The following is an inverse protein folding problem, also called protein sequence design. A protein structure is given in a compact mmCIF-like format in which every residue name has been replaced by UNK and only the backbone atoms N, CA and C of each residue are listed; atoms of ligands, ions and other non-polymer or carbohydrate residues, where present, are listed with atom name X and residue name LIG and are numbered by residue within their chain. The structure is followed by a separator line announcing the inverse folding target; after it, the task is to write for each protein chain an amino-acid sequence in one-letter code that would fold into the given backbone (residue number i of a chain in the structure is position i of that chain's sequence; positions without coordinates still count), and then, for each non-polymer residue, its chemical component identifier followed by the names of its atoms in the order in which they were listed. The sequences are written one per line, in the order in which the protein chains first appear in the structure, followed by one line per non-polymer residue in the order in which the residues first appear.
data_IF_669645340959
#
_entry.id   IF_669645340959
#
_cell.length_a   1.000
_cell.length_b   1.000
_cell.length_c   1.000
_cell.angle_alpha   90.00
_cell.angle_beta   90.00
_cell.angle_gamma   90.00
#
_symmetry.space_group_name_H-M   'P 1'
#
loop_
_entity.id
_entity.type
_entity.pdbx_description
1 polymer ?
#
# COMPACT_ATOMS: atom_id res chain seq x y z
N UNK A 1 38.79 82.70 33.49
CA UNK A 1 38.93 82.07 32.66
C UNK A 1 38.01 80.39 32.29
N UNK A 2 36.73 80.55 32.41
CA UNK A 2 36.02 79.29 32.57
C UNK A 2 35.79 79.00 30.98
N UNK A 3 36.52 77.68 30.85
CA UNK A 3 36.09 76.72 29.55
C UNK A 3 35.11 76.02 29.83
N UNK A 4 33.82 75.94 29.21
CA UNK A 4 32.68 75.11 29.18
C UNK A 4 32.69 73.84 28.09
N UNK A 5 32.86 73.08 28.85
CA UNK A 5 32.81 71.48 28.13
C UNK A 5 31.03 71.48 27.36
N UNK A 6 30.68 71.42 26.25
CA UNK A 6 30.00 70.66 25.43
C UNK A 6 29.54 69.66 25.64
N UNK A 7 28.49 68.62 26.61
CA UNK A 7 28.40 67.48 26.50
C UNK A 7 27.38 66.92 25.16
N UNK A 8 27.84 65.76 24.45
CA UNK A 8 27.51 65.07 23.29
C UNK A 8 26.25 63.95 23.98
N UNK A 9 24.84 64.21 23.31
CA UNK A 9 24.27 63.47 23.73
C UNK A 9 24.45 62.03 22.90
N UNK A 10 24.47 60.84 23.88
CA UNK A 10 24.82 59.53 22.96
C UNK A 10 23.45 58.79 22.67
N UNK A 11 22.96 59.06 21.74
CA UNK A 11 22.01 58.05 21.61
C UNK A 11 21.87 56.64 21.92
N UNK A 12 20.99 56.49 22.85
CA UNK A 12 21.18 55.32 23.39
C UNK A 12 20.00 54.04 22.50
N UNK A 13 20.29 53.67 21.39
CA UNK A 13 19.29 52.89 20.57
C UNK A 13 18.82 51.76 22.01
N UNK A 14 18.13 51.83 22.20
CA UNK A 14 17.16 50.54 23.23
C UNK A 14 17.05 49.56 22.52
N UNK A 15 17.39 48.40 23.34
CA UNK A 15 17.47 46.89 23.36
C UNK A 15 16.28 46.25 23.23
N UNK A 16 15.49 47.20 22.89
CA UNK A 16 13.70 46.37 22.67
C UNK A 16 13.20 46.07 21.16
N UNK A 17 14.18 47.13 20.58
CA UNK A 17 13.86 47.50 19.34
C UNK A 17 14.80 46.14 18.11
N UNK A 18 15.46 45.52 18.51
CA UNK A 18 16.69 44.36 18.21
C UNK A 18 15.31 43.14 18.89
N UNK A 19 15.11 43.04 20.09
CA UNK A 19 14.19 41.61 20.41
C UNK A 19 13.06 41.72 19.42
N UNK A 20 12.12 42.61 18.82
CA UNK A 20 11.38 42.74 18.38
C UNK A 20 11.25 42.14 16.56
N UNK A 21 12.66 42.77 16.06
CA UNK A 21 13.12 42.41 15.01
C UNK A 21 13.50 40.60 14.46
N UNK A 22 13.89 40.08 15.43
CA UNK A 22 13.90 39.00 15.91
C UNK A 22 13.18 37.95 16.00
N UNK A 23 12.13 38.07 16.54
CA UNK A 23 10.81 38.07 16.98
C UNK A 23 9.89 37.69 15.62
N UNK A 24 10.40 39.07 14.74
CA UNK A 24 9.61 39.11 13.10
C UNK A 24 10.15 38.18 11.91
N UNK A 25 11.41 37.96 12.49
CA UNK A 25 12.15 36.84 11.37
C UNK A 25 12.06 35.39 12.42
N UNK A 26 11.90 35.27 12.72
CA UNK A 26 11.28 33.82 13.54
C UNK A 26 9.70 33.32 13.02
N UNK A 27 8.92 34.75 12.67
CA UNK A 27 7.61 34.34 12.56
C UNK A 27 7.50 34.26 10.96
N UNK A 28 8.45 35.33 10.47
CA UNK A 28 8.71 34.98 8.83
C UNK A 28 9.56 33.29 8.70
N UNK A 29 10.20 33.15 9.08
CA UNK A 29 10.76 31.59 8.16
C UNK A 29 9.95 30.66 9.10
N UNK A 30 9.03 30.38 9.69
CA UNK A 30 7.89 29.73 10.13
C UNK A 30 6.44 29.01 8.50
N UNK A 31 7.51 28.72 7.93
CA UNK A 31 6.60 27.90 7.07
C UNK A 31 6.00 28.03 5.59
N UNK A 32 6.82 28.56 4.96
CA UNK A 32 6.82 28.11 3.44
C UNK A 32 7.28 26.54 3.54
N UNK A 33 7.02 25.43 4.17
CA UNK A 33 6.13 24.20 3.75
C UNK A 33 6.20 24.44 2.35
N UNK A 34 7.23 23.47 1.41
CA UNK A 34 6.77 23.43 -0.03
C UNK A 34 6.19 22.40 0.21
N UNK A 35 5.04 21.70 0.42
CA UNK A 35 4.67 20.33 0.05
C UNK A 35 4.84 19.97 -0.73
N UNK A 36 6.22 18.98 -0.60
CA UNK A 36 6.23 17.90 -1.96
C UNK A 36 5.41 17.65 -2.43
N UNK A 37 4.87 17.67 -3.99
CA UNK A 37 3.45 17.10 -4.27
C UNK A 37 3.59 15.30 -3.90
N UNK A 38 2.48 14.59 -3.80
CA UNK A 38 2.28 13.55 -3.49
C UNK A 38 3.25 12.65 -4.67
N UNK A 39 3.71 11.19 -4.59
CA UNK A 39 4.48 10.53 -5.45
C UNK A 39 4.25 9.35 -5.13
N UNK A 40 2.92 8.47 -6.11
CA UNK A 40 2.70 7.31 -6.23
C UNK A 40 3.70 6.55 -7.30
N UNK A 41 4.38 5.88 -7.10
CA UNK A 41 4.81 4.57 -7.48
C UNK A 41 3.86 3.12 -8.10
N UNK A 42 4.14 3.47 -9.39
CA UNK A 42 3.33 2.54 -10.33
C UNK A 42 4.09 1.36 -10.88
N UNK A 43 3.53 0.63 -10.40
CA UNK A 43 3.88 -0.93 -11.06
C UNK A 43 3.01 -1.89 -11.88
N UNK A 44 3.12 -2.30 -12.41
CA UNK A 44 2.89 -3.43 -13.28
C UNK A 44 3.26 -4.53 -13.31
N UNK A 45 2.09 -5.92 -12.70
CA UNK A 45 2.90 -7.30 -13.30
C UNK A 45 1.75 -8.04 -13.55
N UNK A 46 1.70 -8.36 -14.85
CA UNK A 46 0.40 -9.08 -15.91
C UNK A 46 1.11 -10.31 -16.06
N UNK A 47 2.01 -11.21 -15.40
CA UNK A 47 2.44 -12.48 -15.43
C UNK A 47 2.24 -13.64 -14.38
N UNK A 48 2.85 -14.72 -14.77
CA UNK A 48 2.61 -15.62 -13.55
C UNK A 48 3.93 -15.45 -12.41
N UNK A 49 3.19 -15.69 -10.47
CA UNK A 49 4.12 -15.72 -9.95
C UNK A 49 4.92 -16.42 -9.42
N UNK A 50 6.24 -15.81 -9.55
CA UNK A 50 7.77 -16.60 -9.65
C UNK A 50 8.63 -15.52 -9.28
N UNK A 51 9.98 -16.65 -8.76
CA UNK A 51 11.00 -15.49 -8.23
C UNK A 51 11.20 -14.23 -9.08
N UNK A 52 11.40 -14.32 -10.16
CA UNK A 52 11.81 -13.05 -10.66
C UNK A 52 10.74 -11.56 -10.67
N UNK A 53 9.62 -12.26 -10.91
CA UNK A 53 8.32 -11.49 -10.33
C UNK A 53 8.17 -10.79 -8.72
N UNK A 54 8.82 -12.04 -7.42
CA UNK A 54 9.14 -11.18 -6.20
C UNK A 54 9.59 -10.50 -6.27
N UNK A 55 11.41 -11.07 -6.98
CA UNK A 55 12.71 -9.69 -6.44
C UNK A 55 12.15 -8.46 -7.71
N UNK A 56 10.98 -8.30 -8.52
CA UNK A 56 10.78 -6.98 -9.21
C UNK A 56 9.65 -6.63 -8.18
N UNK A 57 8.29 -6.77 -7.52
CA UNK A 57 8.02 -6.15 -6.55
C UNK A 57 8.78 -5.84 -5.44
N UNK A 58 9.72 -6.67 -4.64
CA UNK A 58 10.47 -6.39 -3.45
C UNK A 58 11.65 -5.13 -3.88
N UNK A 59 11.72 -4.89 -5.34
CA UNK A 59 12.79 -3.72 -5.78
C UNK A 59 12.01 -2.88 -5.55
N UNK A 60 10.92 -2.58 -6.32
CA UNK A 60 9.85 -1.38 -6.41
C UNK A 60 9.15 -0.88 -5.60
N UNK A 61 9.51 -1.85 -4.30
CA UNK A 61 8.89 -1.53 -2.80
C UNK A 61 9.85 -0.64 -2.41
N UNK A 62 11.09 -1.68 -2.24
CA UNK A 62 12.13 -0.37 -1.81
C UNK A 62 12.69 0.36 -2.21
N UNK A 63 12.64 0.79 -4.05
CA UNK A 63 12.77 2.60 -4.41
C UNK A 63 11.59 2.52 -3.96
N UNK A 64 10.17 3.05 -3.81
CA UNK A 64 9.11 3.36 -3.50
C UNK A 64 9.52 4.07 -2.07
N UNK A 65 10.13 3.33 -1.24
CA UNK A 65 10.84 3.67 0.08
C UNK A 65 11.99 4.87 0.22
N UNK A 66 12.80 4.59 -1.18
CA UNK A 66 13.67 5.96 -0.73
C UNK A 66 13.41 7.18 -1.51
N UNK A 67 12.47 6.59 -2.44
CA UNK A 67 11.63 7.69 -2.94
C UNK A 67 10.65 8.79 -1.84
N UNK A 68 10.48 8.01 -0.79
CA UNK A 68 9.41 8.64 0.21
C UNK A 68 8.04 9.12 -0.51
N UNK A 69 7.48 7.87 -1.15
CA UNK A 69 6.31 7.40 -1.90
C UNK A 69 4.93 7.83 -1.28
N UNK A 70 3.92 8.23 -1.84
CA UNK A 70 3.27 8.25 -0.66
C UNK A 70 2.39 6.85 -0.76
N UNK A 71 2.55 6.29 -1.89
CA UNK A 71 1.77 4.49 -1.76
C UNK A 71 2.86 4.43 -3.06
N UNK A 72 2.67 2.91 -3.00
CA UNK A 72 2.47 2.28 -4.39
C UNK A 72 1.44 1.76 -4.90
N UNK A 73 1.10 1.33 -6.47
CA UNK A 73 -0.33 1.28 -6.54
C UNK A 73 0.33 -0.06 -7.80
N UNK A 74 0.27 -1.13 -7.12
CA UNK A 74 0.16 -2.18 -8.06
C UNK A 74 -0.80 -2.68 -8.92
N UNK A 75 -0.16 -2.51 -10.62
CA UNK A 75 -1.41 -3.13 -11.78
C UNK A 75 -1.48 -4.62 -11.62
N UNK A 76 -2.21 -5.61 -11.29
CA UNK A 76 -2.28 -6.97 -10.92
C UNK A 76 -2.56 -7.24 -12.17
N UNK A 77 -2.31 -8.64 -13.22
CA UNK A 77 -3.10 -9.27 -13.64
C UNK A 77 -2.59 -10.72 -13.97
N UNK A 78 -2.60 -12.11 -13.21
CA UNK A 78 -2.01 -12.86 -12.89
C UNK A 78 -2.94 -14.59 -12.63
N UNK A 79 -2.60 -15.28 -13.30
CA UNK A 79 -3.36 -16.78 -13.32
C UNK A 79 -3.24 -17.08 -11.90
N UNK A 80 -1.80 -16.73 -11.82
CA UNK A 80 -1.14 -17.40 -9.89
C UNK A 80 0.20 -17.91 -10.33
N UNK A 81 0.43 -18.67 -9.78
CA UNK A 81 2.29 -18.78 -9.72
C UNK A 81 2.53 -20.04 -8.67
N UNK A 82 3.91 -19.66 -8.41
CA UNK A 82 4.55 -20.62 -7.33
C UNK A 82 4.18 -20.08 -5.97
N UNK A 83 3.89 -21.05 -4.59
CA UNK A 83 3.50 -20.91 -2.96
C UNK A 83 4.73 -19.91 -2.62
N UNK A 84 5.94 -20.62 -2.93
CA UNK A 84 6.93 -19.61 -2.85
C UNK A 84 7.41 -18.36 -2.84
N UNK A 85 7.35 -18.03 -3.78
CA UNK A 85 7.22 -17.16 -4.61
C UNK A 85 6.28 -15.43 -4.01
N UNK A 86 4.81 -16.45 -3.85
CA UNK A 86 3.68 -15.92 -3.26
C UNK A 86 3.94 -15.63 -1.47
N UNK A 87 4.41 -16.40 -1.03
CA UNK A 87 4.68 -16.02 0.44
C UNK A 87 5.83 -14.56 0.49
N UNK A 88 7.07 -15.33 -0.30
CA UNK A 88 7.42 -13.94 -0.36
C UNK A 88 7.33 -12.40 -1.02
N UNK A 89 6.95 -12.27 -1.28
CA UNK A 89 5.88 -11.47 -1.87
C UNK A 89 4.67 -10.81 -1.08
N UNK A 90 3.86 -11.65 -0.32
CA UNK A 90 3.00 -11.30 0.83
C UNK A 90 3.53 -10.58 1.73
N UNK A 91 5.16 -11.38 2.79
CA UNK A 91 5.48 -10.74 3.31
C UNK A 91 6.54 -9.37 2.71
N UNK A 92 6.79 -9.26 1.52
CA UNK A 92 7.21 -7.95 1.48
C UNK A 92 6.25 -6.55 1.00
N UNK A 93 5.06 -7.53 0.93
CA UNK A 93 3.67 -6.40 1.28
C UNK A 93 3.27 -5.72 2.52
N UNK A 94 3.27 -7.03 3.34
CA UNK A 94 3.41 -6.61 4.79
C UNK A 94 4.13 -5.35 5.90
N UNK A 95 5.75 -6.02 5.19
CA UNK A 95 6.42 -5.19 5.48
C UNK A 95 7.12 -4.28 4.96
N UNK A 96 6.37 -3.23 4.14
CA UNK A 96 6.44 -2.30 3.17
C UNK A 96 6.06 -0.95 3.96
N UNK A 97 7.64 -0.51 3.77
CA UNK A 97 7.20 0.92 4.71
C UNK A 97 6.34 1.95 4.07
N UNK A 98 5.93 1.80 2.84
CA UNK A 98 4.73 2.46 2.07
C UNK A 98 3.87 1.79 1.65
N UNK A 99 2.48 2.80 2.19
CA UNK A 99 1.58 1.75 1.59
C UNK A 99 1.30 0.90 0.22
N UNK A 100 0.89 -0.18 0.05
CA UNK A 100 0.43 -0.77 -0.90
C UNK A 100 -0.86 -0.60 -1.48
N UNK A 101 -0.97 -0.48 -2.69
CA UNK A 101 -2.76 -0.80 -3.36
C UNK A 101 -2.64 -1.14 -4.22
N UNK A 102 -3.30 -2.59 -3.90
CA UNK A 102 -3.66 -3.35 -5.46
C UNK A 102 -4.48 -3.48 -6.22
N UNK A 103 -4.71 -3.24 -7.42
CA UNK A 103 -5.63 -2.87 -8.61
C UNK A 103 -5.42 -4.05 -9.57
N UNK A 104 -6.61 -4.83 -9.07
CA UNK A 104 -7.25 -6.02 -10.45
C UNK A 104 -7.54 -5.34 -11.89
N UNK A 105 -6.82 -4.96 -12.69
CA UNK A 105 -7.30 -3.80 -14.01
C UNK A 105 -6.06 -4.38 -15.40
N UNK A 106 -6.47 -3.69 -16.62
CA UNK A 106 -7.69 -3.47 -16.64
C UNK A 106 -9.02 -4.25 -16.83
N UNK A 107 -9.78 -4.81 -17.23
CA UNK A 107 -10.82 -5.21 -17.34
C UNK A 107 -10.41 -6.64 -18.26
N UNK A 108 -10.89 -7.44 -17.61
CA UNK A 108 -10.56 -8.85 -18.51
C UNK A 108 -9.56 -8.97 -17.31
N UNK A 109 -8.55 -8.53 -16.72
CA UNK A 109 -7.82 -8.53 -16.01
C UNK A 109 -7.99 -9.60 -15.01
N UNK A 110 -7.32 -10.65 -14.21
CA UNK A 110 -7.59 -11.41 -13.06
C UNK A 110 -6.92 -11.49 -11.74
N UNK A 111 -6.76 -11.55 -10.76
CA UNK A 111 -5.83 -12.32 -9.66
C UNK A 111 -6.31 -13.71 -9.13
N UNK A 112 -5.98 -14.43 -10.28
CA UNK A 112 -6.06 -16.17 -9.56
C UNK A 112 -4.95 -17.08 -8.90
N UNK A 113 -5.49 -17.50 -8.12
CA UNK A 113 -4.95 -18.39 -7.04
C UNK A 113 -3.43 -17.65 -6.55
N UNK A 114 -2.13 -17.25 -6.49
CA UNK A 114 -0.84 -16.87 -5.97
C UNK A 114 -1.67 -15.06 -5.55
N UNK A 115 -2.40 -14.77 -6.66
CA UNK A 115 -2.84 -13.31 -6.88
C UNK A 115 -3.69 -12.87 -6.25
N UNK A 116 -4.84 -14.15 -5.66
CA UNK A 116 -5.30 -13.66 -4.58
C UNK A 116 -5.45 -13.38 -3.26
N UNK A 117 -3.70 -14.19 -2.82
CA UNK A 117 -2.91 -14.12 -1.62
C UNK A 117 -2.72 -12.79 -1.50
N UNK A 118 -1.94 -12.18 -2.99
CA UNK A 118 -1.13 -11.07 -2.95
C UNK A 118 -2.58 -9.66 -2.71
N UNK A 119 -3.40 -9.85 -3.07
CA UNK A 119 -4.91 -8.63 -3.35
C UNK A 119 -5.02 -9.19 -1.71
N UNK A 120 -5.57 -9.96 -1.41
CA UNK A 120 -5.81 -10.34 0.19
C UNK A 120 -4.64 -9.64 1.09
N UNK A 121 -3.81 -9.31 0.81
CA UNK A 121 -2.60 -8.76 1.48
C UNK A 121 -2.04 -7.65 1.34
N UNK A 122 -2.66 -6.81 0.41
CA UNK A 122 -2.80 -5.45 0.21
C UNK A 122 -3.08 -4.27 1.25
N UNK A 123 -3.02 -3.01 1.64
CA UNK A 123 -3.18 -1.83 2.71
C UNK A 123 -4.64 -1.73 2.00
N UNK A 124 -4.79 -1.82 0.17
CA UNK A 124 -5.86 -1.38 -0.43
C UNK A 124 -6.55 -2.35 -1.34
N UNK A 125 -7.19 -3.21 -1.31
CA UNK A 125 -7.61 -3.90 -2.47
C UNK A 125 -8.61 -3.05 -3.26
N UNK A 126 -8.51 -3.57 -4.97
CA UNK A 126 -9.69 -2.71 -5.63
C UNK A 126 -9.29 -4.11 -6.84
N UNK A 127 -10.84 -3.77 -7.53
CA UNK A 127 -10.88 -4.66 -9.26
C UNK A 127 -11.65 -3.52 -10.11
N UNK A 128 -11.07 -3.76 -11.26
CA UNK A 128 -12.11 -3.09 -12.17
C UNK A 128 -13.37 -3.50 -12.45
N UNK A 129 -13.95 -3.02 -12.89
CA UNK A 129 -15.33 -3.82 -13.52
C UNK A 129 -15.07 -5.11 -14.53
N UNK A 130 -15.43 -6.07 -14.39
CA UNK A 130 -15.06 -7.04 -15.72
C UNK A 130 -13.85 -7.90 -15.20
N UNK A 131 -13.66 -7.80 -14.08
CA UNK A 131 -12.36 -8.53 -12.96
C UNK A 131 -13.04 -9.61 -12.06
N UNK A 132 -12.04 -10.31 -11.90
CA UNK A 132 -12.51 -11.29 -10.59
C UNK A 132 -11.60 -12.08 -10.39
N UNK A 133 -11.41 -12.50 -9.13
CA UNK A 133 -10.59 -13.13 -8.38
C UNK A 133 -10.69 -14.32 -7.63
N UNK A 134 -9.31 -14.97 -7.18
CA UNK A 134 -9.73 -16.29 -6.30
C UNK A 134 -9.36 -17.58 -6.97
N UNK A 135 -10.14 -18.66 -6.81
CA UNK A 135 -9.62 -19.66 -7.30
C UNK A 135 -7.88 -20.43 -6.85
N UNK A 136 -8.13 -20.45 -5.58
CA UNK A 136 -6.97 -19.92 -4.77
C UNK A 136 -6.72 -21.28 -4.22
N UNK A 137 -6.88 -22.83 -4.51
CA UNK A 137 -6.66 -24.03 -4.06
C UNK A 137 -5.58 -24.36 -4.85
N UNK A 138 -4.63 -24.70 -4.12
CA UNK A 138 -2.94 -25.34 -4.21
C UNK A 138 -3.08 -26.83 -4.91
N UNK A 139 -2.54 -26.44 -5.88
CA UNK A 139 -2.06 -27.76 -6.89
C UNK A 139 -0.37 -27.94 -7.50
N UNK A 140 -0.66 -29.26 -7.37
CA UNK A 140 0.88 -29.66 -7.54
C UNK A 140 0.51 -30.25 -9.08
N UNK A 141 1.25 -29.88 -10.01
CA UNK A 141 1.60 -30.14 -11.39
C UNK A 141 2.28 -31.81 -11.93
N UNK A 142 0.88 -32.30 -12.27
CA UNK A 142 1.97 -33.84 -13.42
C UNK A 142 2.22 -34.90 -12.21
N UNK A 143 1.42 -34.43 -11.15
CA UNK A 143 1.24 -35.88 -9.92
C UNK A 143 -0.39 -35.91 -9.50
N UNK A 144 -0.54 -37.24 -9.05
CA UNK A 144 -1.35 -37.61 -8.33
C UNK A 144 -1.03 -37.58 -7.02
N UNK A 145 -1.58 -36.79 -6.14
CA UNK A 145 -1.17 -35.95 -4.79
C UNK A 145 -1.61 -37.35 -4.11
N UNK A 146 -0.85 -37.59 -3.17
CA UNK A 146 -1.32 -38.40 -1.62
C UNK A 146 -2.11 -37.74 -0.85
N UNK A 147 -3.26 -38.36 -0.75
CA UNK A 147 -4.76 -37.42 -0.30
C UNK A 147 -4.28 -36.49 1.31
N UNK A 148 -3.58 -37.10 2.04
CA UNK A 148 -3.13 -36.72 3.24
C UNK A 148 -2.06 -35.15 3.32
N UNK A 149 -0.92 -35.37 1.84
CA UNK A 149 0.01 -34.80 1.72
C UNK A 149 -1.04 -33.14 1.09
N UNK A 150 -2.41 -33.53 0.06
CA UNK A 150 -2.87 -32.68 -0.32
C UNK A 150 -3.62 -31.73 0.75
N UNK A 151 -4.45 -32.35 1.60
CA UNK A 151 -4.94 -31.91 2.86
C UNK A 151 -3.97 -30.99 4.02
N UNK A 152 -2.58 -31.62 3.78
CA UNK A 152 -1.74 -30.43 4.64
C UNK A 152 -1.16 -29.23 3.59
N UNK A 153 -1.28 -29.38 2.31
CA UNK A 153 -0.89 -28.02 1.29
C UNK A 153 -2.54 -27.06 1.53
N UNK A 154 -3.28 -27.57 1.25
CA UNK A 154 -4.16 -26.77 1.54
C UNK A 154 -4.33 -26.24 3.15
N UNK A 155 -4.55 -27.36 4.06
CA UNK A 155 -4.98 -26.26 5.76
C UNK A 155 -3.42 -25.36 5.67
N UNK A 156 -2.62 -25.53 5.35
CA UNK A 156 -1.30 -24.76 4.97
C UNK A 156 -1.52 -23.43 4.34
N UNK A 157 -2.24 -23.42 3.13
CA UNK A 157 -2.36 -22.37 2.65
C UNK A 157 -3.63 -21.51 3.32
N UNK A 158 -4.39 -22.44 3.61
CA UNK A 158 -6.04 -21.54 3.97
C UNK A 158 -5.36 -20.66 5.68
N UNK A 159 -4.64 -21.45 6.58
CA UNK A 159 -3.78 -20.56 7.60
C UNK A 159 -3.18 -19.45 6.96
N UNK A 160 -1.84 -19.89 6.44
CA UNK A 160 -1.71 -18.50 5.72
C UNK A 160 -2.30 -17.49 5.42
N UNK A 161 -3.35 -17.49 4.18
CA UNK A 161 -4.34 -16.65 3.92
C UNK A 161 -4.85 -16.12 4.98
N UNK A 162 -5.22 -16.83 5.88
CA UNK A 162 -6.24 -16.50 7.52
C UNK A 162 -5.73 -15.84 8.31
N UNK A 163 -4.21 -15.81 8.39
CA UNK A 163 -3.09 -14.84 9.06
C UNK A 163 -3.26 -13.54 8.90
N UNK A 164 -3.33 -13.21 7.81
CA UNK A 164 -3.44 -11.41 7.05
C UNK A 164 -4.57 -10.79 6.87
N UNK A 165 -5.33 -12.11 6.50
CA UNK A 165 -6.61 -11.73 6.14
C UNK A 165 -8.28 -10.81 6.94
N UNK A 166 -7.75 -11.49 7.89
CA UNK A 166 -8.34 -10.62 9.43
C UNK A 166 -8.18 -9.40 10.29
N UNK A 167 -6.30 -9.48 9.71
CA UNK A 167 -5.69 -8.33 10.40
C UNK A 167 -5.77 -7.15 9.27
N UNK A 168 -6.08 -7.37 7.83
CA UNK A 168 -6.93 -6.32 7.08
C UNK A 168 -8.28 -6.06 7.20
N UNK A 169 -8.86 -6.91 8.01
CA UNK A 169 -10.17 -6.53 8.05
C UNK A 169 -11.52 -6.68 7.34
N UNK A 170 -10.92 -7.73 5.80
CA UNK A 170 -11.45 -8.70 5.49
C UNK A 170 -12.16 -10.32 5.55
N UNK A 171 -13.13 -10.49 4.85
CA UNK A 171 -13.93 -11.35 5.21
C UNK A 171 -13.52 -12.55 4.85
N UNK A 172 -12.80 -13.82 5.92
CA UNK A 172 -12.10 -14.64 6.02
C UNK A 172 -12.34 -16.02 5.53
N UNK A 173 -13.81 -15.78 5.81
CA UNK A 173 -14.81 -17.33 5.81
C UNK A 173 -14.45 -16.96 3.98
N UNK A 174 -14.79 -16.18 3.31
CA UNK A 174 -14.82 -16.10 1.72
C UNK A 174 -13.41 -15.92 1.17
N UNK A 175 -12.67 -15.66 1.62
CA UNK A 175 -11.74 -15.79 1.67
C UNK A 175 -10.54 -17.20 1.72
N UNK A 176 -11.50 -17.70 2.64
CA UNK A 176 -11.12 -19.49 3.08
C UNK A 176 -11.66 -20.29 2.09
N UNK A 177 -12.67 -20.05 1.38
CA UNK A 177 -13.35 -20.31 0.24
C UNK A 177 -12.77 -20.31 -0.94
N UNK A 178 -12.11 -19.57 -1.12
CA UNK A 178 -11.16 -19.30 -2.45
C UNK A 178 -10.58 -20.48 -2.49
N UNK A 179 -9.56 -20.75 -1.22
CA UNK A 179 -8.54 -21.53 -1.63
C UNK A 179 -9.78 -23.07 -0.92
N UNK A 180 -10.30 -23.14 -0.45
CA UNK A 180 -10.74 -24.71 0.22
C UNK A 180 -11.75 -25.47 -1.05
N UNK A 181 -12.42 -24.73 -1.77
CA UNK A 181 -13.50 -24.85 -2.42
C UNK A 181 -13.20 -24.41 -3.71
N UNK A 182 -11.73 -23.91 -4.37
CA UNK A 182 -11.86 -22.94 -5.34
C UNK A 182 -12.48 -21.41 -5.86
N UNK A 183 -13.39 -21.34 -5.03
CA UNK A 183 -14.16 -20.12 -5.60
C UNK A 183 -13.27 -19.27 -6.23
N UNK A 184 -13.95 -18.69 -7.09
CA UNK A 184 -13.44 -17.31 -7.85
C UNK A 184 -15.02 -16.37 -8.02
N UNK A 185 -14.54 -14.69 -7.50
CA UNK A 185 -15.54 -13.75 -7.46
C UNK A 185 -15.25 -12.77 -8.49
N UNK A 186 -16.25 -12.58 -9.19
CA UNK A 186 -16.19 -11.13 -9.94
C UNK A 186 -15.95 -9.90 -9.13
N UNK A 187 -15.77 -9.04 -9.53
CA UNK A 187 -15.36 -7.63 -8.77
C UNK A 187 -16.36 -6.84 -7.84
N UNK A 188 -17.98 -7.43 -7.93
CA UNK A 188 -19.02 -7.22 -7.13
C UNK A 188 -19.69 -7.56 -6.21
N UNK A 189 -19.20 -9.49 -6.73
CA UNK A 189 -19.34 -10.18 -5.61
C UNK A 189 -18.03 -10.15 -4.41
N UNK A 190 -16.70 -9.85 -4.90
CA UNK A 190 -15.85 -9.43 -4.00
C UNK A 190 -15.98 -8.35 -3.11
N UNK A 191 -16.36 -7.22 -3.45
CA UNK A 191 -17.11 -5.85 -3.05
C UNK A 191 -18.12 -6.44 -2.24
N UNK A 192 -19.24 -6.80 -2.49
CA UNK A 192 -20.28 -7.24 -1.35
C UNK A 192 -20.01 -8.13 -0.61
N UNK A 193 -18.98 -9.12 -0.61
CA UNK A 193 -17.88 -9.94 0.47
C UNK A 193 -17.21 -9.56 1.72
N UNK A 194 -16.86 -7.96 1.33
CA UNK A 194 -15.47 -7.64 1.68
C UNK A 194 -14.16 -8.23 1.57
N UNK A 195 -14.27 -8.96 0.64
CA UNK A 195 -12.58 -8.86 0.15
C UNK A 195 -11.81 -7.96 -0.48
N UNK A 196 -12.51 -7.09 -0.98
CA UNK A 196 -11.60 -6.10 -1.70
C UNK A 196 -12.76 -4.52 -1.22
N UNK A 197 -11.92 -3.22 -1.12
CA UNK A 197 -11.82 -1.99 -0.44
C UNK A 197 -13.35 -1.22 -1.67
N UNK A 198 -13.08 -1.31 -2.88
CA UNK A 198 -13.17 -0.68 -3.78
C UNK A 198 -13.77 -1.67 -5.00
N UNK A 199 -14.61 -1.06 -5.74
CA UNK A 199 -14.62 -0.96 -7.86
C UNK A 199 -14.31 0.00 -8.43
N UNK A 200 -13.28 0.36 -9.22
CA UNK A 200 -12.97 1.72 -9.62
C UNK A 200 -12.78 1.24 -11.15
N UNK A 201 -13.01 2.15 -12.14
CA UNK A 201 -13.41 1.77 -13.55
C UNK A 201 -11.68 1.51 -14.06
N UNK A 202 -11.04 2.52 -13.50
CA UNK A 202 -9.55 2.79 -13.99
C UNK A 202 -8.38 3.41 -12.82
N UNK A 203 -7.56 3.57 -12.97
CA UNK A 203 -6.11 3.70 -11.96
C UNK A 203 -6.18 5.18 -11.40
N UNK A 204 -6.86 6.36 -12.24
CA UNK A 204 -7.20 7.37 -12.26
C UNK A 204 -8.02 7.41 -10.86
N UNK A 205 -9.19 6.90 -11.30
CA UNK A 205 -10.27 6.52 -10.66
C UNK A 205 -10.00 6.18 -9.24
N UNK A 206 -9.20 5.31 -9.21
CA UNK A 206 -9.42 4.92 -8.01
C UNK A 206 -8.15 5.66 -7.26
N UNK A 207 -7.71 5.96 -7.88
CA UNK A 207 -6.47 7.18 -7.23
C UNK A 207 -7.21 8.55 -6.70
N UNK A 208 -8.56 9.02 -6.96
CA UNK A 208 -9.47 9.67 -6.39
C UNK A 208 -10.10 9.65 -6.23
N UNK A 209 -10.48 8.12 -5.16
CA UNK A 209 -11.37 7.50 -4.42
C UNK A 209 -10.75 7.76 -3.13
N UNK A 210 -9.77 7.34 -3.13
CA UNK A 210 -8.08 6.88 -1.95
C UNK A 210 -8.10 8.13 -1.61
N UNK A 211 -7.69 9.08 -2.11
CA UNK A 211 -7.11 10.40 -2.10
C UNK A 211 -8.11 11.18 -0.57
N UNK A 212 -7.16 11.64 0.25
CA UNK A 212 -7.58 11.86 1.19
C UNK A 212 -8.02 10.78 2.77
N UNK A 213 -8.08 9.60 2.26
CA UNK A 213 -9.15 8.20 3.19
C UNK A 213 -7.98 8.26 4.10
N UNK A 214 -8.44 7.81 4.98
CA UNK A 214 -7.77 7.17 6.33
C UNK A 214 -7.66 5.89 5.99
N UNK A 215 -6.41 4.56 6.02
CA UNK A 215 -6.32 3.32 6.20
C UNK A 215 -5.80 2.71 7.46
N UNK A 216 -5.73 1.56 7.82
CA UNK A 216 -5.13 1.10 8.60
C UNK A 216 -4.14 0.00 7.69
N UNK A 217 -2.50 0.05 8.52
CA UNK A 217 -1.33 -0.48 8.17
C UNK A 217 -1.12 -1.97 8.97
N UNK A 218 -0.76 -3.37 8.49
CA UNK A 218 -0.34 -4.45 8.77
C UNK A 218 -0.21 -4.31 10.21
N UNK A 219 0.78 -3.47 10.54
CA UNK A 219 1.44 -3.01 12.16
C UNK A 219 0.12 -2.41 12.95
N UNK A 220 -0.69 -1.96 12.57
CA UNK A 220 -1.85 -1.32 13.11
C UNK A 220 -1.90 0.15 13.13
N UNK A 221 -1.25 1.07 12.54
CA UNK A 221 -0.96 2.49 12.40
C UNK A 221 -1.95 2.47 11.15
N UNK A 222 -2.54 4.01 11.46
CA UNK A 222 -3.23 4.64 10.80
C UNK A 222 -2.68 5.72 9.86
N UNK A 223 -2.82 5.60 8.83
CA UNK A 223 -2.14 6.44 7.86
C UNK A 223 -3.28 7.23 6.77
N UNK A 224 -3.45 8.34 6.76
CA UNK A 224 -3.87 9.50 5.19
C UNK A 224 -3.24 9.09 4.17
N UNK A 225 -3.84 8.90 3.50
CA UNK A 225 -3.32 8.72 1.68
C UNK A 225 -3.58 10.07 1.36
N UNK A 226 -2.57 10.36 0.40
CA UNK A 226 -2.23 11.67 -0.34
C UNK A 226 -1.33 11.16 -1.36
N UNK A 227 -2.53 11.44 -2.46
CA UNK A 227 -2.48 10.50 -3.80
C UNK A 227 -2.41 11.41 -5.08
#
# INVERSE_FOLDING_TARGET
MRTSGRANPHLRIGMWGTRLLWLLIMVLTAGVGWGQKPVVVRMTLHDTIQPVTADYLRRGLNDAARMQASAVLLSLGTPGGLLSSTREMVQAIEQSPVPVIIYIGPAGSRAGSAGFFLLEAADVAAMAPGTNAGAAHPIVEGKTMDPVLKEKIENDAAAFLRSYTGVRGRNVAAAEDAVRNSKSYSEQEALGLHLVDLVAPDEAALLVALDGREITRFDGRKVTLHL
#
